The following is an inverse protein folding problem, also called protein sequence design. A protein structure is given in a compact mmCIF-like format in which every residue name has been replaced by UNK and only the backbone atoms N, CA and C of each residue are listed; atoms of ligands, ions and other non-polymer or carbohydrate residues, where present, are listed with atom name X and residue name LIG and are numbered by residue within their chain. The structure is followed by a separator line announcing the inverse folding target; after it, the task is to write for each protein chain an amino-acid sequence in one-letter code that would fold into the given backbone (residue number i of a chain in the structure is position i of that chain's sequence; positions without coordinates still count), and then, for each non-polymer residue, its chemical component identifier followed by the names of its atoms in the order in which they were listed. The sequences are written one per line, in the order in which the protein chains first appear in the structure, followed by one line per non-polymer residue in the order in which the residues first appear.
data_IF_059885712823
#
_entry.id   IF_059885712823
#
_cell.length_a   1.000
_cell.length_b   1.000
_cell.length_c   1.000
_cell.angle_alpha   90.00
_cell.angle_beta   90.00
_cell.angle_gamma   90.00
#
_symmetry.space_group_name_H-M   'P 1'
#
loop_
_entity.id
_entity.type
_entity.pdbx_description
1 polymer ?
#
# COMPACT_ATOMS: atom_id res chain seq x y z
N UNK A 1 10.52 -23.40 2.10
CA UNK A 1 11.57 -22.03 2.54
C UNK A 1 10.77 -20.45 2.12
N UNK A 2 10.19 -19.98 3.34
CA UNK A 2 10.17 -18.76 2.99
C UNK A 2 10.51 -17.78 2.59
N UNK A 3 11.32 -16.89 1.92
CA UNK A 3 12.39 -15.98 1.80
C UNK A 3 12.09 -14.89 2.19
N UNK A 4 13.13 -13.57 2.31
CA UNK A 4 12.75 -12.40 3.02
C UNK A 4 12.60 -11.48 1.71
N UNK A 5 11.21 -10.54 2.41
CA UNK A 5 11.07 -9.26 1.36
C UNK A 5 11.73 -8.87 0.57
N UNK A 6 12.94 -8.51 1.46
CA UNK A 6 14.25 -7.64 0.91
C UNK A 6 15.26 -8.51 0.31
N UNK A 7 14.76 -9.42 0.04
CA UNK A 7 15.12 -10.82 -0.79
C UNK A 7 14.94 -9.87 -2.78
N UNK A 8 13.79 -9.50 -2.63
CA UNK A 8 13.47 -8.76 -3.94
C UNK A 8 14.04 -7.49 -4.43
N UNK A 9 14.18 -7.41 -5.44
CA UNK A 9 14.91 -6.32 -6.06
C UNK A 9 14.41 -5.04 -5.84
N UNK A 10 15.06 -4.38 -5.83
CA UNK A 10 14.95 -2.86 -4.81
C UNK A 10 14.14 -3.03 -3.68
N UNK A 11 13.52 -4.02 -2.72
CA UNK A 11 13.03 -3.53 -1.59
C UNK A 11 13.88 -3.72 -0.48
N UNK A 12 14.01 -3.24 0.42
CA UNK A 12 14.84 -3.13 1.56
C UNK A 12 14.13 -3.66 2.83
N UNK A 13 15.42 -3.36 4.21
CA UNK A 13 14.96 -3.73 5.25
C UNK A 13 13.36 -3.54 5.58
N UNK A 14 13.64 -1.65 5.34
CA UNK A 14 12.60 -0.82 5.89
C UNK A 14 11.37 -0.85 5.20
N UNK A 15 11.47 -1.89 3.84
CA UNK A 15 10.44 -1.90 3.11
C UNK A 15 9.73 -3.30 3.89
N UNK A 16 10.77 -4.44 4.40
CA UNK A 16 10.31 -5.60 4.88
C UNK A 16 9.62 -5.37 5.91
N UNK A 17 9.86 -4.71 6.79
CA UNK A 17 9.52 -4.32 8.35
C UNK A 17 8.12 -3.84 8.56
N UNK A 18 7.77 -2.61 6.84
CA UNK A 18 7.12 -2.56 7.08
C UNK A 18 5.77 -3.26 6.14
N UNK A 19 5.93 -4.42 5.63
CA UNK A 19 5.30 -5.59 5.26
C UNK A 19 4.83 -6.54 6.48
N UNK A 20 5.77 -6.44 7.24
CA UNK A 20 5.55 -7.45 8.40
C UNK A 20 4.76 -6.82 9.24
N UNK A 21 4.41 -5.96 9.45
CA UNK A 21 3.62 -4.93 10.43
C UNK A 21 2.09 -4.92 9.96
N UNK A 22 2.01 -5.30 8.36
CA UNK A 22 0.90 -5.64 7.74
C UNK A 22 0.49 -6.17 7.45
N UNK A 23 1.15 -7.28 7.81
CA UNK A 23 1.04 -9.59 8.46
C UNK A 23 1.60 -9.98 6.97
N UNK A 24 2.28 -8.93 6.18
CA UNK A 24 3.19 -9.30 5.07
C UNK A 24 4.39 -10.15 5.27
N UNK A 25 4.69 -11.39 5.55
CA UNK A 25 6.24 -11.52 5.77
C UNK A 25 6.90 -12.60 5.27
N UNK A 26 6.57 -13.13 4.33
CA UNK A 26 7.48 -13.37 2.87
C UNK A 26 7.43 -12.76 1.43
N UNK A 27 8.75 -13.02 1.07
CA UNK A 27 7.92 -12.75 -0.57
C UNK A 27 7.71 -13.65 -1.34
N UNK A 28 7.25 -14.34 -0.91
CA UNK A 28 6.43 -15.87 -1.79
C UNK A 28 4.65 -15.09 -1.55
N UNK A 29 4.32 -14.85 -0.74
CA UNK A 29 3.36 -13.96 -0.19
C UNK A 29 3.19 -12.60 -0.65
N UNK A 30 3.81 -12.29 -1.13
CA UNK A 30 4.21 -11.06 -1.41
C UNK A 30 4.10 -10.89 -3.28
N UNK A 31 4.59 -12.10 -3.58
CA UNK A 31 4.30 -12.13 -4.39
C UNK A 31 3.03 -12.79 -5.06
N UNK A 32 2.11 -13.49 -4.09
CA UNK A 32 0.91 -14.24 -4.63
C UNK A 32 -0.16 -12.93 -4.30
N UNK A 33 0.21 -12.31 -3.60
CA UNK A 33 -1.20 -11.20 -3.58
C UNK A 33 -0.98 -9.84 -4.61
N UNK A 34 -0.09 -9.62 -5.29
CA UNK A 34 0.62 -8.73 -5.91
C UNK A 34 0.50 -7.05 -5.75
N UNK A 35 1.41 -6.31 -5.83
CA UNK A 35 1.64 -5.09 -5.61
C UNK A 35 0.40 -4.56 -5.24
N UNK A 36 -0.79 -4.53 -6.03
CA UNK A 36 -1.50 -3.22 -5.44
C UNK A 36 -2.19 -3.61 -3.91
N UNK A 37 -2.93 -4.92 -3.48
CA UNK A 37 -3.28 -5.57 -2.94
C UNK A 37 -2.29 -5.41 -1.53
N UNK A 38 -0.91 -6.03 -1.81
CA UNK A 38 0.13 -5.95 -0.99
C UNK A 38 -0.17 -4.27 -0.23
N UNK A 39 0.37 -3.29 -1.09
CA UNK A 39 0.55 -2.09 -0.87
C UNK A 39 -1.00 -1.14 -0.30
N UNK A 40 -2.27 -1.68 -0.43
CA UNK A 40 -3.03 -1.47 0.19
C UNK A 40 -3.32 -1.81 1.86
N UNK A 41 -3.09 -3.09 1.66
CA UNK A 41 -2.74 -3.46 3.44
C UNK A 41 -1.93 -2.93 3.94
N UNK A 42 -0.42 -2.13 3.33
CA UNK A 42 0.67 -1.56 3.91
C UNK A 42 -0.10 -0.14 4.41
N UNK A 43 -1.10 0.29 3.39
CA UNK A 43 -1.83 1.60 3.96
C UNK A 43 -2.46 1.61 5.36
N UNK A 44 -3.22 0.48 4.80
CA UNK A 44 -3.99 0.46 6.39
C UNK A 44 -3.33 0.10 7.66
N UNK A 45 -1.79 -0.15 7.70
CA UNK A 45 -1.10 0.08 8.73
C UNK A 45 -0.49 1.41 9.08
N UNK A 46 -1.27 2.74 8.52
CA UNK A 46 -1.22 4.00 8.44
C UNK A 46 0.00 4.36 8.21
N UNK A 47 0.50 3.31 7.44
CA UNK A 47 1.58 3.97 6.14
C UNK A 47 1.20 5.37 5.47
N UNK A 48 2.27 6.40 5.50
CA UNK A 48 1.91 7.54 4.93
C UNK A 48 1.77 7.16 3.23
N UNK A 49 0.75 7.49 2.42
CA UNK A 49 1.11 6.98 0.66
C UNK A 49 2.01 7.35 0.05
N UNK A 50 3.02 6.84 -0.65
CA UNK A 50 4.36 7.40 -1.48
C UNK A 50 4.41 6.78 -2.68
N UNK A 51 4.10 7.68 -4.04
CA UNK A 51 4.07 7.10 -5.28
C UNK A 51 5.36 6.09 -5.74
N UNK A 52 6.63 6.71 -5.00
CA UNK A 52 7.49 6.11 -5.57
C UNK A 52 7.85 4.37 -4.76
N UNK A 53 7.29 4.53 -3.61
CA UNK A 53 7.24 3.39 -2.88
C UNK A 53 6.34 2.16 -3.47
N UNK A 54 5.23 2.24 -4.02
CA UNK A 54 3.97 2.00 -4.74
C UNK A 54 5.00 1.46 -6.49
N UNK A 55 5.08 2.03 -6.90
CA UNK A 55 5.86 1.65 -8.29
C UNK A 55 7.33 1.23 -7.82
N UNK A 56 8.09 1.57 -7.09
CA UNK A 56 9.63 0.53 -6.58
C UNK A 56 8.92 -0.88 -6.34
N UNK A 57 7.86 -1.27 -5.38
CA UNK A 57 7.22 -2.52 -5.38
C UNK A 57 6.75 -3.32 -6.45
N UNK A 58 6.29 -2.31 -7.48
CA UNK A 58 5.74 -3.28 -8.57
C UNK A 58 6.85 -3.45 -9.58
N UNK A 59 8.05 -2.85 -9.54
CA UNK A 59 9.39 -3.28 -10.41
C UNK A 59 10.08 -4.13 -9.59
N UNK A 60 10.10 -4.54 -8.53
CA UNK A 60 10.93 -5.16 -7.71
C UNK A 60 9.89 -6.56 -7.79
N UNK A 61 8.86 -6.78 -7.98
CA UNK A 61 7.79 -7.96 -8.26
C UNK A 61 8.13 -8.77 -9.45
N UNK A 62 8.14 -7.35 -10.43
CA UNK A 62 8.56 -7.71 -11.94
C UNK A 62 10.10 -8.14 -12.21
N UNK A 63 11.22 -8.31 -11.18
CA UNK A 63 12.56 -8.42 -11.04
C UNK A 63 13.10 -7.11 -11.88
N UNK A 64 12.59 -6.00 -12.01
CA UNK A 64 12.91 -4.53 -12.77
C UNK A 64 14.07 -4.02 -12.02
N UNK A 65 15.16 -2.88 -12.58
CA UNK A 65 15.88 -2.01 -11.77
C UNK A 65 14.26 -0.84 -11.58
N UNK A 66 13.86 -0.22 -10.49
CA UNK A 66 13.05 0.72 -10.25
C UNK A 66 12.90 1.79 -11.25
N UNK A 67 14.32 2.71 -11.53
CA UNK A 67 14.40 3.49 -12.69
C UNK A 67 13.98 3.02 -14.16
N UNK A 68 13.90 2.13 -14.34
CA UNK A 68 13.13 1.56 -15.65
C UNK A 68 11.77 1.89 -16.07
N UNK A 69 10.92 2.56 -14.71
CA UNK A 69 9.53 2.95 -15.05
C UNK A 69 9.28 4.07 -15.49
N UNK A 70 8.80 4.59 -16.86
CA UNK A 70 8.86 5.92 -17.08
C UNK A 70 7.94 5.76 -18.35
N UNK A 71 7.31 6.71 -18.94
CA UNK A 71 6.70 7.22 -19.85
C UNK A 71 5.47 6.83 -19.59
N UNK A 72 4.56 6.13 -20.27
CA UNK A 72 3.12 5.71 -20.30
C UNK A 72 2.61 4.46 -18.93
N UNK A 73 3.90 3.95 -18.43
CA UNK A 73 3.43 3.10 -17.30
C UNK A 73 3.94 3.38 -16.69
N UNK A 74 4.73 4.50 -16.31
CA UNK A 74 4.58 5.46 -14.47
C UNK A 74 3.30 6.37 -14.58
N UNK A 75 3.03 6.97 -15.79
CA UNK A 75 1.25 7.60 -15.82
C UNK A 75 -0.17 6.34 -15.12
N UNK A 76 0.27 5.16 -15.95
CA UNK A 76 -0.77 4.11 -15.43
C UNK A 76 -0.74 3.77 -14.16
N UNK A 77 0.56 3.67 -13.51
CA UNK A 77 0.90 3.54 -11.77
C UNK A 77 0.57 4.22 -11.06
N UNK A 78 0.54 5.63 -12.03
CA UNK A 78 0.00 6.69 -11.09
C UNK A 78 -1.38 6.91 -10.48
N UNK A 79 -2.37 6.25 -12.15
CA UNK A 79 -3.64 6.01 -11.91
C UNK A 79 -4.59 5.21 -10.33
N UNK A 80 -3.18 3.60 -10.86
CA UNK A 80 -3.78 2.74 -9.67
C UNK A 80 -3.17 3.02 -8.36
N UNK A 81 -2.20 4.04 -8.44
CA UNK A 81 -1.93 4.62 -6.93
C UNK A 81 -2.82 5.50 -6.12
N UNK A 82 -3.28 6.17 -7.33
CA UNK A 82 -4.37 6.96 -6.55
C UNK A 82 -5.86 6.59 -6.30
N UNK A 83 -6.21 5.64 -6.89
CA UNK A 83 -7.32 4.42 -6.66
C UNK A 83 -7.16 3.78 -5.53
N UNK A 84 -5.91 3.06 -4.97
CA UNK A 84 -5.63 2.70 -4.39
C UNK A 84 -5.35 3.40 -2.62
N UNK A 85 -4.70 4.65 -2.83
CA UNK A 85 -4.97 5.48 -2.08
C UNK A 85 -6.60 6.22 -1.82
N UNK A 86 -7.21 6.32 -2.35
CA UNK A 86 -8.87 6.43 -2.32
C UNK A 86 -9.39 5.62 -1.55
N UNK A 87 -9.22 4.55 -1.93
CA UNK A 87 -10.20 3.18 -0.87
C UNK A 87 -10.08 3.40 0.19
N UNK A 88 -8.32 3.41 0.80
CA UNK A 88 -7.84 3.40 2.08
C UNK A 88 -8.04 4.32 2.78
N UNK A 89 -8.78 5.49 2.67
CA UNK A 89 -9.12 6.60 3.23
C UNK A 89 -10.30 6.58 3.78
N UNK A 90 -11.20 5.28 3.60
CA UNK A 90 -12.79 5.23 4.42
C UNK A 90 -12.99 4.76 5.81
N UNK A 91 -11.61 4.08 6.03
CA UNK A 91 -11.70 3.88 7.60
C UNK A 91 -11.38 4.66 8.49
N UNK A 92 -10.29 5.93 8.30
CA UNK A 92 -10.16 7.14 8.92
C UNK A 92 -11.10 7.94 9.01
N UNK A 93 -12.12 7.73 7.82
CA UNK A 93 -13.35 8.71 8.21
C UNK A 93 -14.33 7.90 8.85
N UNK A 94 -14.29 6.60 8.59
CA UNK A 94 -15.59 6.18 9.59
C UNK A 94 -15.85 5.67 10.98
N UNK A 95 -13.78 5.72 11.39
CA UNK A 95 -13.70 5.80 12.61
C UNK A 95 -13.89 6.99 13.31
N UNK A 96 -13.64 8.48 12.35
CA UNK A 96 -13.86 9.85 12.95
C UNK A 96 -15.33 9.82 12.55
N UNK A 97 -16.26 9.40 11.52
CA UNK A 97 -17.57 9.57 11.80
C UNK A 97 -18.37 8.47 12.50
N UNK A 98 -17.90 7.38 13.03
CA UNK A 98 -18.57 6.61 14.15
C UNK A 98 -17.99 7.59 15.90
N UNK A 99 -17.02 8.20 15.96
CA UNK A 99 -16.19 8.78 16.97
C UNK A 99 -17.11 10.30 16.97
N UNK A 100 -17.59 11.26 16.29
CA UNK A 100 -18.33 12.05 15.80
C UNK A 100 -20.21 11.82 16.07
N UNK A 101 -20.35 10.78 15.81
CA UNK A 101 -21.75 10.29 15.83
C UNK A 101 -21.59 9.73 17.37
N UNK A 102 -20.82 8.93 17.92
CA UNK A 102 -20.59 9.02 19.17
C UNK A 102 -21.20 10.38 20.50
N UNK A 103 -20.20 11.44 19.94
CA UNK A 103 -19.73 12.11 20.64
C UNK A 103 -21.47 13.51 20.38
N UNK A 104 -22.94 12.86 19.42
CA UNK A 104 -23.50 13.76 19.46
C UNK A 104 -23.40 15.40 18.15
N UNK A 105 -21.97 15.27 17.44
CA UNK A 105 -21.98 16.63 16.68
C UNK A 105 -22.45 16.45 15.09
N UNK A 106 -23.14 15.61 14.94
CA UNK A 106 -23.64 15.69 13.28
C UNK A 106 -25.10 15.82 13.69
N UNK A 107 -25.53 16.40 13.04
CA UNK A 107 -27.43 16.74 12.96
C UNK A 107 -27.79 15.58 12.43
N UNK A 108 -28.76 14.83 13.17
CA UNK A 108 -29.29 13.87 12.78
C UNK A 108 -30.59 14.52 11.51
N UNK A 109 -29.93 14.42 10.43
CA UNK A 109 -31.38 14.16 8.75
C UNK A 109 -32.21 13.24 8.90
N UNK A 110 -33.25 14.10 9.97
CA UNK A 110 -34.66 13.25 9.31
C UNK A 110 -35.10 13.62 8.06
#
# INVERSE_FOLDING_TARGET
MSTPISSIRNLGPAMEAAFARAGITSAEELRQIGPDAAYARLLETGQRPHFIAYYVLVMGLQGRPWNDCKGDEKAALRKRFDAIKASGHDKGRSDLEAALNAIGVIERRT
#
